data_IF_949831883696
#
_entry.id   IF_949831883696
#
_cell.length_a   1.000
_cell.length_b   1.000
_cell.length_c   1.000
_cell.angle_alpha   90.00
_cell.angle_beta   90.00
_cell.angle_gamma   90.00
#
_symmetry.space_group_name_H-M   'P 1'
#
loop_
_entity.id
_entity.type
_entity.pdbx_description
1 polymer ?
#
# COMPACT_ATOMS: atom_id res chain seq x y z
N UNK A 1 -25.76 0.43 -14.71
CA UNK A 1 -26.02 0.20 -13.56
C UNK A 1 -24.42 0.13 -13.21
N UNK A 2 -24.10 0.83 -12.22
CA UNK A 2 -23.09 1.15 -11.16
C UNK A 2 -23.47 0.01 -10.17
N UNK A 3 -22.95 -0.85 -10.07
CA UNK A 3 -22.99 -2.00 -8.87
C UNK A 3 -22.92 -1.04 -7.55
N UNK A 4 -23.48 -1.70 -6.46
CA UNK A 4 -23.88 -1.22 -5.52
C UNK A 4 -22.56 -2.14 -4.32
N UNK A 5 -21.34 -1.10 -4.35
CA UNK A 5 -20.32 -1.20 -3.67
C UNK A 5 -20.06 -1.06 -2.12
N UNK A 6 -21.12 -1.04 -1.86
CA UNK A 6 -21.40 -0.50 0.15
C UNK A 6 -20.97 -1.29 0.76
N UNK A 7 -21.93 -2.73 0.39
CA UNK A 7 -21.95 -3.71 1.52
C UNK A 7 -20.19 -4.78 1.91
N UNK A 8 -19.42 -4.23 0.65
CA UNK A 8 -18.12 -4.95 0.51
C UNK A 8 -17.44 -4.20 1.31
N UNK A 9 -17.82 -3.22 2.23
CA UNK A 9 -17.09 -2.34 3.32
C UNK A 9 -17.68 -2.73 4.88
N UNK A 10 -16.75 -2.74 5.60
CA UNK A 10 -17.27 -2.97 7.06
C UNK A 10 -17.82 -1.17 7.87
N UNK A 11 -18.15 -0.42 7.14
CA UNK A 11 -18.48 0.82 7.15
C UNK A 11 -19.84 0.84 8.39
N UNK A 12 -19.99 1.28 9.23
CA UNK A 12 -21.24 1.87 10.37
C UNK A 12 -22.16 2.23 9.08
N UNK A 13 -23.51 1.44 9.38
CA UNK A 13 -24.57 1.49 8.36
C UNK A 13 -24.91 2.96 9.05
N UNK A 14 -25.10 3.19 10.04
CA UNK A 14 -26.02 4.70 10.29
C UNK A 14 -24.97 5.72 9.93
N UNK A 15 -23.63 5.78 9.68
CA UNK A 15 -23.10 6.97 9.08
C UNK A 15 -22.44 7.06 7.75
N UNK A 16 -22.64 8.41 7.76
CA UNK A 16 -23.05 9.08 6.35
C UNK A 16 -21.03 8.91 5.70
N UNK A 17 -20.68 7.81 6.02
CA UNK A 17 -19.37 7.91 5.59
C UNK A 17 -18.85 9.17 4.36
N UNK A 18 -18.20 10.26 4.23
CA UNK A 18 -18.31 11.25 3.24
C UNK A 18 -16.54 11.49 3.09
N UNK A 19 -16.16 11.12 3.80
CA UNK A 19 -14.64 11.49 4.20
C UNK A 19 -13.57 10.27 3.92
N UNK A 20 -13.87 9.40 3.06
CA UNK A 20 -12.57 8.51 2.10
C UNK A 20 -11.82 9.06 2.10
N UNK A 21 -11.18 10.15 1.36
CA UNK A 21 -10.05 10.64 1.06
C UNK A 21 -8.94 10.65 1.98
N UNK A 22 -9.58 11.13 3.33
CA UNK A 22 -8.19 11.24 4.55
C UNK A 22 -7.48 10.33 5.20
N UNK A 23 -8.66 8.37 5.34
CA UNK A 23 -7.53 7.52 5.92
C UNK A 23 -8.17 6.38 4.81
N UNK A 24 -9.42 6.41 4.46
CA UNK A 24 -9.81 5.38 3.45
C UNK A 24 -10.96 4.32 4.22
N UNK A 25 -10.98 3.27 3.48
CA UNK A 25 -11.68 2.27 4.93
C UNK A 25 -11.34 1.25 3.22
N UNK A 26 -11.26 -0.14 4.21
CA UNK A 26 -10.94 -1.26 3.76
C UNK A 26 -11.37 -2.11 3.23
N UNK A 27 -12.07 -2.95 1.73
CA UNK A 27 -13.10 -3.43 1.90
C UNK A 27 -12.56 -4.95 2.38
N UNK A 28 -13.76 -5.92 2.72
CA UNK A 28 -14.11 -6.83 3.50
C UNK A 28 -13.14 -8.36 2.69
N UNK A 29 -12.97 -8.06 1.90
CA UNK A 29 -12.00 -9.53 0.90
C UNK A 29 -10.80 -8.83 1.21
N UNK A 30 -10.30 -7.83 0.96
CA UNK A 30 -9.01 -7.39 1.40
C UNK A 30 -8.07 -7.15 3.13
N UNK A 31 -9.43 -6.86 3.40
CA UNK A 31 -8.86 -6.91 5.47
C UNK A 31 -9.15 -8.42 6.06
N UNK A 32 -10.40 -9.21 5.12
CA UNK A 32 -10.05 -10.78 5.28
C UNK A 32 -8.38 -11.40 4.96
N UNK A 33 -7.99 -11.10 3.78
CA UNK A 33 -6.89 -11.16 3.44
C UNK A 33 -5.70 -11.04 4.75
N UNK A 34 -6.05 -9.84 4.97
CA UNK A 34 -4.62 -9.01 6.16
C UNK A 34 -4.26 -10.02 7.06
N UNK A 35 -5.86 -10.67 7.67
CA UNK A 35 -5.74 -11.55 8.95
C UNK A 35 -5.47 -12.74 8.66
N UNK A 36 -5.45 -13.64 7.17
CA UNK A 36 -4.64 -14.48 6.55
C UNK A 36 -3.54 -14.30 7.14
N UNK A 37 -2.97 -13.32 6.10
CA UNK A 37 -1.17 -13.02 6.04
C UNK A 37 -0.43 -12.75 7.76
N UNK A 38 -1.36 -11.95 8.66
CA UNK A 38 -1.01 -12.29 9.95
C UNK A 38 -0.88 -13.49 10.64
N UNK A 39 -1.66 -14.26 10.26
CA UNK A 39 -1.94 -15.39 11.17
C UNK A 39 -0.94 -16.55 10.50
N UNK A 40 -0.49 -16.46 9.13
CA UNK A 40 0.42 -16.93 8.60
C UNK A 40 1.88 -16.66 9.05
N UNK A 41 1.99 -15.71 8.95
CA UNK A 41 3.11 -14.88 9.91
C UNK A 41 3.49 -15.60 11.56
N UNK A 42 3.06 -15.38 12.32
CA UNK A 42 2.53 -16.05 13.45
C UNK A 42 2.84 -17.47 13.59
N UNK A 43 2.11 -18.49 12.64
CA UNK A 43 2.04 -20.11 12.75
C UNK A 43 3.92 -20.29 12.65
N UNK A 44 4.65 -19.45 11.58
CA UNK A 44 5.96 -19.84 11.82
C UNK A 44 7.11 -18.84 11.20
N UNK A 45 7.27 -18.00 12.12
CA UNK A 45 7.75 -16.55 11.53
C UNK A 45 9.37 -16.63 10.77
N UNK A 46 10.14 -17.46 11.60
CA UNK A 46 11.45 -17.75 10.62
C UNK A 46 11.46 -17.53 9.09
N UNK A 47 10.33 -19.14 8.97
CA UNK A 47 10.15 -19.33 7.49
C UNK A 47 9.04 -18.20 6.95
N UNK A 48 8.60 -17.21 7.14
CA UNK A 48 7.72 -16.20 6.84
C UNK A 48 8.65 -15.10 6.14
N UNK A 49 9.60 -15.12 6.73
CA UNK A 49 10.79 -14.21 6.72
C UNK A 49 11.67 -14.18 6.33
N UNK A 50 11.98 -15.19 5.96
CA UNK A 50 12.99 -16.02 5.05
C UNK A 50 12.55 -16.82 4.07
N UNK A 51 11.56 -17.28 3.87
CA UNK A 51 10.82 -18.13 2.38
C UNK A 51 9.92 -17.60 1.47
N UNK A 52 9.29 -16.70 2.47
CA UNK A 52 7.48 -15.98 2.38
C UNK A 52 7.46 -14.74 1.24
N UNK A 53 8.17 -13.92 2.41
CA UNK A 53 7.95 -12.54 2.57
C UNK A 53 8.41 -11.58 1.27
N UNK A 54 9.22 -11.91 0.67
CA UNK A 54 10.17 -11.87 0.08
C UNK A 54 9.27 -11.91 -1.89
N UNK A 55 8.87 -13.17 -1.72
CA UNK A 55 7.87 -13.69 -3.15
C UNK A 55 6.66 -13.20 -2.98
N UNK A 56 6.28 -12.87 -1.69
CA UNK A 56 4.63 -12.29 -1.61
C UNK A 56 5.01 -10.50 -1.91
N UNK A 57 5.99 -9.89 -1.70
CA UNK A 57 6.20 -8.20 -2.18
C UNK A 57 6.35 -8.49 -3.69
N UNK A 58 7.22 -9.49 -4.21
CA UNK A 58 7.22 -9.40 -5.61
C UNK A 58 6.54 -9.72 -6.47
N UNK A 59 5.22 -10.96 -5.98
CA UNK A 59 4.22 -10.85 -6.83
C UNK A 59 2.92 -9.65 -6.67
N UNK A 60 3.06 -9.06 -5.41
CA UNK A 60 2.40 -7.97 -5.40
C UNK A 60 2.76 -6.63 -6.06
N UNK A 61 3.96 -6.28 -6.01
CA UNK A 61 4.50 -5.34 -7.20
C UNK A 61 4.13 -5.92 -8.47
N UNK A 62 4.30 -6.85 -8.85
CA UNK A 62 3.74 -7.22 -10.41
C UNK A 62 2.60 -7.00 -10.71
N UNK A 63 1.32 -7.19 -9.56
CA UNK A 63 0.07 -7.01 -9.93
C UNK A 63 -0.34 -5.23 -9.87
N UNK A 64 0.40 -4.59 -9.58
CA UNK A 64 0.85 -3.11 -9.03
C UNK A 64 1.21 -2.43 -10.67
N UNK A 65 2.49 -3.00 -11.11
CA UNK A 65 2.88 -3.00 -12.31
C UNK A 65 2.24 -2.99 -13.66
N UNK A 66 1.35 -3.82 -13.30
CA UNK A 66 0.71 -4.31 -14.94
C UNK A 66 -0.95 -3.53 -14.41
N UNK A 67 -1.10 -2.95 -13.42
CA UNK A 67 -2.22 -2.07 -13.09
C UNK A 67 -1.92 -1.06 -13.76
N UNK A 68 -1.15 -0.44 -13.51
CA UNK A 68 -0.31 1.06 -13.67
C UNK A 68 0.78 1.10 -14.91
N UNK A 69 0.80 0.06 -15.78
CA UNK A 69 1.74 0.37 -16.81
C UNK A 69 3.37 0.12 -16.77
N UNK A 70 3.66 -0.28 -15.16
CA UNK A 70 5.30 0.04 -15.49
C UNK A 70 5.53 -1.57 -15.22
N UNK A 71 7.01 -1.88 -15.25
CA UNK A 71 7.99 -3.30 -14.65
C UNK A 71 7.60 -3.06 -12.82
N UNK A 72 7.47 -4.41 -12.46
CA UNK A 72 7.94 -4.78 -11.08
C UNK A 72 9.08 -3.69 -10.39
N UNK A 73 10.29 -3.77 -11.43
CA UNK A 73 11.26 -3.75 -11.11
C UNK A 73 11.40 -1.86 -10.83
N UNK A 74 10.52 -1.06 -11.02
CA UNK A 74 10.44 0.08 -10.98
C UNK A 74 9.83 0.73 -9.49
N UNK A 75 9.15 -0.68 -8.96
CA UNK A 75 8.48 -0.16 -7.87
C UNK A 75 9.08 -0.62 -6.31
N UNK A 76 9.03 0.20 -5.85
CA UNK A 76 9.50 -0.02 -4.16
C UNK A 76 8.09 0.27 -3.42
N UNK A 77 7.80 -0.29 -1.86
CA UNK A 77 6.96 -0.48 -0.86
C UNK A 77 7.44 0.76 0.56
N UNK A 78 6.42 1.72 0.34
CA UNK A 78 6.67 2.35 1.80
C UNK A 78 5.65 2.18 2.44
N UNK A 79 5.61 2.58 4.11
CA UNK A 79 4.66 2.60 4.96
C UNK A 79 3.33 3.54 4.90
N UNK A 80 3.54 4.80 3.95
CA UNK A 80 2.89 6.07 3.62
C UNK A 80 4.07 6.66 2.74
N UNK A 81 2.76 7.73 1.78
CA UNK A 81 2.86 8.69 0.99
C UNK A 81 4.45 9.69 2.09
N UNK A 82 3.96 10.15 2.92
CA UNK A 82 5.08 11.01 3.51
C UNK A 82 6.37 10.30 4.02
N UNK A 83 6.27 9.55 4.32
CA UNK A 83 7.79 8.44 4.27
C UNK A 83 8.64 8.14 2.87
N UNK A 84 7.45 7.68 2.28
CA UNK A 84 8.30 8.03 0.68
C UNK A 84 8.91 9.41 0.29
N UNK A 85 7.64 10.22 0.16
CA UNK A 85 9.00 11.36 -0.42
C UNK A 85 9.91 12.33 0.38
N UNK A 86 9.31 11.84 1.80
CA UNK A 86 11.35 12.19 2.96
C UNK A 86 12.47 11.46 2.43
N UNK A 87 12.24 9.90 2.00
CA UNK A 87 13.17 9.15 1.45
C UNK A 87 13.71 9.84 0.33
N UNK A 88 13.19 10.59 -0.87
CA UNK A 88 13.69 11.60 -1.97
C UNK A 88 14.58 12.16 -1.45
N UNK A 89 13.35 13.06 -0.54
CA UNK A 89 13.98 14.45 -0.38
C UNK A 89 15.24 14.31 0.04
N UNK A 90 15.74 13.35 1.09
CA UNK A 90 16.79 12.92 2.02
C UNK A 90 18.54 12.30 0.80
N UNK A 91 17.79 12.04 0.07
CA UNK A 91 18.75 11.28 -0.91
C UNK A 91 19.02 12.39 -1.77
N UNK A 92 18.62 13.59 -2.23
CA UNK A 92 18.87 14.49 -2.94
C UNK A 92 20.57 15.62 -2.20
N UNK A 93 21.56 15.25 -2.95
CA UNK A 93 22.78 16.15 -2.72
C UNK A 93 22.61 17.16 -3.32
N UNK A 94 21.48 18.54 -2.75
CA UNK A 94 21.66 19.58 -3.06
C UNK A 94 23.07 21.04 -3.06
N UNK A 95 23.37 21.28 -3.70
CA UNK A 95 24.53 22.54 -4.09
C UNK A 95 23.99 23.65 -3.83
N UNK A 96 24.85 24.81 -3.33
CA UNK A 96 24.46 25.71 -3.09
C UNK A 96 24.21 26.45 -4.59
N UNK A 97 22.93 27.44 -4.10
CA UNK A 97 22.02 27.54 -5.57
C UNK A 97 21.49 26.80 -6.44
N UNK A 98 21.37 25.84 -6.30
CA UNK A 98 19.99 24.86 -6.42
C UNK A 98 19.17 24.88 -5.11
N UNK A 99 17.86 24.95 -5.54
CA UNK A 99 16.55 24.96 -5.73
C UNK A 99 15.53 23.80 -5.53
N UNK A 100 14.06 23.78 -5.02
CA UNK A 100 13.39 22.66 -4.72
C UNK A 100 12.30 23.67 -5.11
N UNK A 101 11.52 23.26 -5.77
CA UNK A 101 9.92 24.06 -6.08
C UNK A 101 9.18 23.14 -6.03
N UNK A 102 8.01 23.51 -5.66
CA UNK A 102 6.70 23.21 -5.30
C UNK A 102 5.80 24.15 -5.88
N UNK A 103 4.51 23.30 -6.32
CA UNK A 103 3.47 24.96 -6.28
C UNK A 103 2.26 24.60 -4.97
#
# INVERSE_FOLDING_TARGET
MIANLKHQFMLDPDVTFLNHGSFGACVKPVYENLLEWQTKMEQEPVKFFEDILFDALKASRQALGDYIGCSSDELVYFPNPTTAVNAVARSLKLKPGEEVLST
#
